data_IF_536133440495
#
_entry.id   IF_536133440495
#
_cell.length_a   1.000
_cell.length_b   1.000
_cell.length_c   1.000
_cell.angle_alpha   90.00
_cell.angle_beta   90.00
_cell.angle_gamma   90.00
#
_symmetry.space_group_name_H-M   'P 1'
#
loop_
_entity.id
_entity.type
_entity.pdbx_description
1 polymer ?
#
# COMPACT_ATOMS: atom_id res chain seq x y z
N UNK A 1 6.33 -5.74 -9.76
CA UNK A 1 5.53 -6.96 -10.56
C UNK A 1 3.95 -6.77 -10.01
N UNK A 2 2.80 -7.23 -10.29
CA UNK A 2 1.73 -7.22 -10.28
C UNK A 2 1.40 -8.94 -11.22
N UNK A 3 1.05 -9.58 -10.15
CA UNK A 3 0.38 -11.03 -10.85
C UNK A 3 -1.30 -11.19 -11.08
N UNK A 4 -1.05 -11.13 -12.27
CA UNK A 4 -2.68 -11.52 -12.90
C UNK A 4 -3.22 -12.09 -12.29
N UNK A 5 -4.30 -11.01 -12.14
CA UNK A 5 -6.01 -12.08 -11.08
C UNK A 5 -5.95 -11.49 -9.90
N UNK A 6 -4.61 -11.11 -9.52
CA UNK A 6 -4.50 -10.18 -8.19
C UNK A 6 -5.14 -8.70 -8.05
N UNK A 7 -5.48 -8.06 -8.91
CA UNK A 7 -6.51 -7.08 -9.66
C UNK A 7 -7.82 -7.21 -9.40
N UNK A 8 -8.51 -8.43 -9.42
CA UNK A 8 -9.90 -8.55 -9.36
C UNK A 8 -10.67 -10.02 -8.25
N UNK A 9 -9.40 -10.22 -7.28
CA UNK A 9 -9.58 -11.17 -6.62
C UNK A 9 -9.33 -13.14 -7.00
N UNK A 10 -8.63 -13.24 -7.49
CA UNK A 10 -8.29 -14.43 -8.38
C UNK A 10 -7.99 -15.48 -7.01
N UNK A 11 -8.08 -16.71 -7.50
CA UNK A 11 -8.01 -17.67 -5.77
C UNK A 11 -7.96 -18.64 -6.82
N UNK A 12 -6.99 -19.64 -6.00
CA UNK A 12 -6.17 -20.83 -6.28
C UNK A 12 -6.76 -21.92 -5.37
N UNK A 13 -7.97 -21.11 -4.43
CA UNK A 13 -8.80 -22.06 -3.84
C UNK A 13 -7.82 -23.18 -2.11
N UNK A 14 -6.49 -21.80 -2.23
CA UNK A 14 -5.65 -22.35 -0.73
C UNK A 14 -4.84 -23.18 -2.07
N UNK A 15 -4.36 -23.91 -3.25
CA UNK A 15 -3.38 -23.84 -3.32
C UNK A 15 -1.93 -23.17 -4.03
N UNK A 16 -1.22 -23.32 -3.53
CA UNK A 16 -0.47 -22.21 -3.75
C UNK A 16 0.84 -22.95 -4.41
N UNK A 17 0.53 -24.00 -5.44
CA UNK A 17 1.72 -24.42 -6.28
C UNK A 17 1.00 -25.48 -7.45
N UNK A 18 -0.30 -24.52 -8.14
CA UNK A 18 -0.39 -25.46 -9.42
C UNK A 18 0.12 -25.20 -10.36
N UNK A 19 1.38 -25.77 -10.77
CA UNK A 19 2.01 -25.59 -12.02
C UNK A 19 1.67 -26.57 -12.57
N UNK A 20 1.01 -27.71 -12.32
CA UNK A 20 0.65 -28.25 -13.19
C UNK A 20 -1.00 -28.74 -13.45
N UNK A 21 -2.16 -27.74 -13.24
CA UNK A 21 -3.36 -27.56 -13.27
C UNK A 21 -3.39 -26.68 -14.94
N UNK A 22 -3.99 -27.17 -15.85
CA UNK A 22 -4.42 -26.39 -16.70
C UNK A 22 -6.05 -26.26 -16.36
N UNK A 23 -6.91 -25.85 -16.09
CA UNK A 23 -8.27 -25.60 -15.55
C UNK A 23 -8.33 -24.97 -14.75
N UNK A 24 -10.12 -24.62 -14.15
CA UNK A 24 -10.56 -23.44 -13.63
C UNK A 24 -10.08 -22.87 -12.57
N UNK A 25 -9.15 -23.96 -11.96
CA UNK A 25 -8.48 -23.34 -10.74
C UNK A 25 -7.64 -22.30 -10.98
N UNK A 26 -6.42 -22.13 -12.52
CA UNK A 26 -5.61 -21.53 -12.59
C UNK A 26 -6.02 -20.31 -13.49
N UNK A 27 -7.17 -20.83 -14.56
CA UNK A 27 -7.93 -19.81 -15.87
C UNK A 27 -8.78 -18.93 -14.51
N UNK A 28 -8.45 -17.22 -15.36
CA UNK A 28 -8.69 -16.04 -14.93
C UNK A 28 -10.15 -16.04 -14.99
N UNK A 29 -11.09 -16.24 -14.42
CA UNK A 29 -12.77 -16.53 -14.40
C UNK A 29 -12.67 -14.67 -14.01
N UNK A 30 -13.13 -14.11 -15.15
CA UNK A 30 -13.35 -13.01 -15.75
C UNK A 30 -15.21 -12.39 -15.15
N UNK A 31 -16.42 -13.46 -14.77
CA UNK A 31 -17.21 -13.19 -15.08
C UNK A 31 -17.29 -12.92 -13.24
N UNK A 32 -16.84 -13.54 -12.18
CA UNK A 32 -16.43 -13.21 -10.73
C UNK A 32 -15.46 -12.20 -10.72
N UNK A 33 -14.58 -11.30 -11.59
CA UNK A 33 -13.91 -10.72 -11.26
C UNK A 33 -14.37 -9.34 -10.26
N UNK A 34 -13.78 -8.57 -9.39
CA UNK A 34 -14.13 -7.29 -8.87
C UNK A 34 -13.73 -6.26 -9.30
N UNK A 35 -14.52 -5.88 -9.80
CA UNK A 35 -14.80 -4.28 -10.74
C UNK A 35 -13.96 -3.26 -9.27
N UNK A 36 -14.34 -3.35 -8.44
CA UNK A 36 -13.88 -2.34 -7.49
C UNK A 36 -12.27 -2.82 -7.02
N UNK A 37 -12.31 -3.89 -6.54
CA UNK A 37 -10.65 -4.29 -6.50
C UNK A 37 -9.54 -3.72 -7.62
N UNK A 38 -10.17 -4.00 -8.98
CA UNK A 38 -9.61 -3.41 -9.92
C UNK A 38 -9.49 -1.96 -10.40
N UNK A 39 -11.02 -1.12 -10.44
CA UNK A 39 -10.69 0.11 -10.11
C UNK A 39 -9.60 0.62 -8.78
N UNK A 40 -9.65 -0.08 -7.49
CA UNK A 40 -8.72 0.54 -6.84
C UNK A 40 -7.22 -0.13 -6.96
N UNK A 41 -6.71 -1.03 -7.49
CA UNK A 41 -5.63 -1.19 -8.40
C UNK A 41 -5.12 -1.02 -9.29
N UNK A 42 -5.42 -0.28 -9.73
CA UNK A 42 -5.99 0.82 -11.13
C UNK A 42 -5.27 2.08 -10.69
N UNK A 43 -6.08 2.38 -9.72
CA UNK A 43 -5.88 3.76 -9.32
C UNK A 43 -4.52 3.85 -8.25
N UNK A 44 -4.20 2.55 -7.82
CA UNK A 44 -2.53 2.44 -6.93
C UNK A 44 -1.76 2.63 -8.22
N UNK A 45 -1.85 1.98 -9.13
CA UNK A 45 -1.07 2.47 -10.15
C UNK A 45 -0.68 3.65 -10.74
N UNK A 46 -1.34 4.55 -10.52
CA UNK A 46 -1.43 5.38 -11.63
C UNK A 46 -1.35 6.55 -10.21
N UNK A 47 -1.39 6.48 -9.02
CA UNK A 47 -0.72 7.19 -7.84
C UNK A 47 0.82 6.85 -7.41
N UNK A 48 1.13 5.91 -7.72
CA UNK A 48 2.61 5.26 -7.94
C UNK A 48 3.37 6.61 -8.90
N UNK A 49 2.91 6.53 -10.10
CA UNK A 49 3.15 7.57 -11.35
C UNK A 49 3.54 8.59 -11.32
N UNK A 50 2.79 9.52 -10.13
CA UNK A 50 2.80 10.63 -9.41
C UNK A 50 3.48 10.90 -8.48
N UNK A 51 4.20 9.93 -7.94
CA UNK A 51 5.00 10.00 -6.23
C UNK A 51 6.81 10.35 -7.36
N UNK A 52 7.52 11.44 -6.86
CA UNK A 52 8.95 11.68 -7.79
C UNK A 52 9.48 10.38 -7.41
N UNK A 53 9.82 10.28 -5.81
CA UNK A 53 10.34 9.25 -5.01
C UNK A 53 9.94 7.73 -5.62
N UNK A 54 9.28 7.56 -5.81
CA UNK A 54 8.87 6.19 -6.85
C UNK A 54 9.26 5.70 -8.43
N UNK A 55 9.91 7.29 -8.98
CA UNK A 55 9.73 6.86 -10.47
C UNK A 55 10.95 7.55 -10.80
N UNK A 56 11.73 8.31 -10.27
CA UNK A 56 13.04 8.98 -11.04
C UNK A 56 14.04 7.73 -11.38
N UNK A 57 13.58 6.55 -10.21
CA UNK A 57 14.71 5.42 -10.20
C UNK A 57 16.26 5.77 -9.87
N UNK A 58 16.38 6.82 -8.37
CA UNK A 58 17.41 6.24 -7.81
C UNK A 58 17.40 6.25 -6.68
N UNK A 59 18.34 5.60 -6.12
CA UNK A 59 18.48 5.56 -4.22
C UNK A 59 18.03 7.01 -3.65
N UNK A 60 17.62 6.84 -2.66
CA UNK A 60 17.19 7.78 -1.50
C UNK A 60 18.46 7.76 -0.39
N UNK A 61 18.73 9.26 -0.23
CA UNK A 61 19.63 9.54 0.70
C UNK A 61 19.21 10.35 1.86
N UNK A 62 19.68 10.29 3.15
CA UNK A 62 19.19 10.43 4.63
C UNK A 62 19.15 12.50 4.56
N UNK A 63 17.95 12.66 4.57
CA UNK A 63 18.03 14.50 4.47
C UNK A 63 17.64 15.12 3.00
N UNK A 64 17.27 14.35 1.71
CA UNK A 64 17.48 14.11 0.74
C UNK A 64 15.92 14.92 0.02
N UNK A 65 14.69 14.71 1.01
CA UNK A 65 13.54 14.99 0.72
C UNK A 65 12.63 13.62 -0.04
N UNK A 66 13.43 12.82 -0.38
CA UNK A 66 12.76 11.71 -0.79
C UNK A 66 12.01 10.73 -0.19
N UNK A 67 12.35 10.35 0.91
CA UNK A 67 11.47 9.78 2.12
C UNK A 67 12.02 10.10 3.29
N UNK A 68 10.50 10.50 4.43
CA UNK A 68 11.10 10.47 6.03
C UNK A 68 10.41 9.15 6.61
N UNK A 69 11.09 8.25 7.49
CA UNK A 69 10.42 7.75 8.19
C UNK A 69 9.92 8.33 9.41
N UNK A 70 8.66 7.55 9.68
CA UNK A 70 8.20 8.25 11.12
C UNK A 70 7.07 7.34 11.64
N UNK A 71 6.92 7.87 13.07
CA UNK A 71 6.17 6.56 14.12
C UNK A 71 5.08 7.16 14.64
N UNK A 72 4.17 6.60 15.32
CA UNK A 72 2.88 6.99 15.66
C UNK A 72 2.30 8.86 15.83
N UNK A 73 3.36 9.13 16.44
CA UNK A 73 3.32 10.89 16.34
C UNK A 73 4.13 11.36 15.54
N UNK A 74 4.17 11.27 14.61
CA UNK A 74 5.04 11.91 12.97
C UNK A 74 6.35 12.33 13.69
N UNK A 75 7.24 11.62 15.09
CA UNK A 75 8.27 12.01 14.90
C UNK A 75 8.80 10.51 13.95
N UNK A 76 10.54 11.25 14.09
CA UNK A 76 11.44 10.45 13.24
C UNK A 76 11.63 9.10 14.28
N UNK A 77 11.39 7.79 13.60
CA UNK A 77 11.46 6.38 14.12
C UNK A 77 13.06 6.62 15.23
N UNK A 78 12.95 6.41 15.99
CA UNK A 78 14.41 5.85 17.33
C UNK A 78 15.20 4.87 16.65
N UNK A 79 15.67 4.46 17.04
CA UNK A 79 16.79 3.27 17.14
C UNK A 79 15.86 2.15 17.85
N UNK A 80 15.54 2.07 18.47
CA UNK A 80 14.45 1.14 19.75
C UNK A 80 13.36 1.03 18.68
N UNK A 81 12.61 1.58 18.30
CA UNK A 81 11.27 1.63 17.40
C UNK A 81 11.67 1.07 16.10
N UNK A 82 12.68 1.28 15.74
CA UNK A 82 13.15 0.36 14.70
C UNK A 82 13.60 -1.03 14.43
N UNK A 83 13.69 -1.60 16.15
CA UNK A 83 13.89 -3.07 16.55
C UNK A 83 13.00 -3.21 17.19
N UNK A 84 12.53 -2.93 18.14
CA UNK A 84 11.28 -3.56 19.14
C UNK A 84 10.11 -2.71 18.84
N UNK A 85 10.23 -1.55 18.50
CA UNK A 85 9.20 -0.52 18.41
C UNK A 85 7.29 -1.13 18.06
N UNK A 86 6.37 -1.09 18.15
CA UNK A 86 5.19 -1.59 17.84
C UNK A 86 5.18 -1.20 15.68
N UNK A 87 4.50 -1.86 15.83
CA UNK A 87 4.20 -2.72 13.87
C UNK A 87 3.61 -1.57 13.71
N UNK A 88 4.32 -0.40 13.59
CA UNK A 88 3.07 1.12 13.02
C UNK A 88 4.32 2.36 12.95
N UNK A 89 3.54 2.69 11.80
CA UNK A 89 4.85 3.90 10.90
C UNK A 89 4.09 4.85 10.08
N UNK A 90 4.59 5.93 9.47
CA UNK A 90 4.13 6.58 8.54
C UNK A 90 5.57 6.59 7.37
N UNK A 91 5.22 6.67 6.37
CA UNK A 91 6.33 6.51 5.12
C UNK A 91 5.78 7.95 3.99
N UNK A 92 6.69 8.98 4.46
CA UNK A 92 6.45 10.69 3.81
C UNK A 92 7.08 10.33 2.49
N UNK A 93 6.59 10.39 1.58
CA UNK A 93 7.35 10.56 -0.12
C UNK A 93 7.17 12.00 -0.46
N UNK A 94 8.26 12.40 -1.17
CA UNK A 94 8.53 13.60 -1.83
C UNK A 94 7.79 14.55 -1.22
N UNK A 95 7.76 14.49 0.50
CA UNK A 95 6.65 15.45 1.25
C UNK A 95 5.58 15.79 1.16
N UNK A 96 4.80 14.67 0.46
CA UNK A 96 3.81 15.34 -0.22
C UNK A 96 2.90 14.51 0.26
N UNK A 97 2.92 12.93 -0.24
CA UNK A 97 2.25 12.03 -0.36
C UNK A 97 2.75 10.87 1.03
N UNK A 98 2.09 10.69 2.16
CA UNK A 98 2.13 9.91 3.16
C UNK A 98 1.11 8.68 3.47
N UNK A 99 2.29 7.35 3.75
CA UNK A 99 1.53 5.91 3.45
C UNK A 99 1.22 6.07 5.33
N UNK A 100 0.34 5.73 5.87
CA UNK A 100 0.13 5.63 7.27
C UNK A 100 -0.16 4.07 7.94
N UNK A 101 0.94 3.25 8.00
CA UNK A 101 0.95 1.85 8.04
C UNK A 101 0.76 1.51 10.09
N UNK A 102 -0.66 0.83 9.99
CA UNK A 102 -0.98 0.18 11.67
C UNK A 102 -1.15 -1.76 11.08
N UNK A 103 0.39 -2.58 11.55
CA UNK A 103 0.40 -3.83 11.31
C UNK A 103 0.34 -4.34 12.88
N UNK A 104 -0.24 -3.92 13.61
CA UNK A 104 -0.94 -3.93 15.19
C UNK A 104 -2.30 -4.88 14.76
N UNK A 105 -3.18 -5.67 15.66
CA UNK A 105 -4.32 -6.30 15.74
C UNK A 105 -5.20 -5.36 15.93
N UNK A 106 -4.85 -4.34 16.62
CA UNK A 106 -5.72 -3.72 17.53
C UNK A 106 -6.20 -2.17 16.33
N UNK A 107 -7.13 -1.74 16.73
CA UNK A 107 -7.28 -0.42 16.04
C UNK A 107 -6.62 1.01 17.21
N UNK A 108 -6.13 1.66 16.14
CA UNK A 108 -5.22 2.48 17.11
C UNK A 108 -5.29 3.74 16.38
N UNK A 109 -5.01 5.22 16.94
CA UNK A 109 -4.51 6.16 16.51
C UNK A 109 -3.34 6.46 15.94
N UNK A 110 -3.19 7.61 14.85
CA UNK A 110 -2.28 7.87 14.51
C UNK A 110 -1.50 9.59 14.05
N UNK A 111 -1.12 9.87 14.99
CA UNK A 111 -1.39 11.71 14.45
C UNK A 111 -0.34 11.71 13.15
N UNK A 112 -0.90 12.79 12.52
CA UNK A 112 -0.19 12.79 11.09
C UNK A 112 0.87 14.54 11.30
N UNK A 113 1.85 13.95 10.32
CA UNK A 113 3.01 15.41 10.60
C UNK A 113 2.23 16.81 10.62
N UNK A 114 2.86 17.85 10.02
CA UNK A 114 2.52 19.42 10.02
C UNK A 114 1.96 19.39 8.75
N UNK A 115 0.47 19.81 8.48
CA UNK A 115 -0.21 19.73 7.38
C UNK A 115 -1.35 19.97 6.74
N UNK A 116 -1.89 20.17 6.18
CA UNK A 116 -3.15 19.44 5.71
C UNK A 116 -3.67 18.06 5.19
N UNK A 117 -3.63 17.14 5.37
CA UNK A 117 -3.84 15.60 4.83
C UNK A 117 -5.00 15.49 5.22
N UNK A 118 -5.41 14.96 3.02
CA UNK A 118 -6.64 14.40 2.53
C UNK A 118 -6.08 13.11 2.25
N UNK A 119 -7.07 12.08 2.25
CA UNK A 119 -7.26 10.49 2.19
C UNK A 119 -7.25 10.58 0.74
N UNK A 120 -6.51 9.69 -0.48
CA UNK A 120 -6.34 9.85 -1.66
C UNK A 120 -6.39 8.15 -1.83
N UNK A 121 -6.98 7.46 -2.77
CA UNK A 121 -7.70 7.81 -3.53
C UNK A 121 -9.64 8.23 -2.97
N UNK A 122 -9.60 8.79 -3.63
CA UNK A 122 -11.61 9.45 -3.06
C UNK A 122 -12.71 8.10 -3.29
N UNK A 123 -11.82 7.35 -4.09
CA UNK A 123 -12.91 6.24 -4.74
C UNK A 123 -12.96 5.30 -3.53
N UNK A 124 -12.50 5.96 -2.36
CA UNK A 124 -12.15 4.37 -1.21
C UNK A 124 -13.73 4.18 -0.10
N UNK A 125 -14.60 5.94 -0.67
CA UNK A 125 -15.45 6.27 0.46
C UNK A 125 -16.69 5.41 0.24
N UNK A 126 -16.99 5.00 -1.18
CA UNK A 126 -17.99 3.73 -1.50
C UNK A 126 -17.57 2.48 -2.15
N UNK A 127 -16.90 1.81 -0.87
CA UNK A 127 -16.67 0.59 -0.89
C UNK A 127 -17.55 -0.34 0.36
N UNK A 128 -17.85 0.54 1.28
CA UNK A 128 -19.00 0.42 2.75
C UNK A 128 -20.18 -0.01 2.29
N UNK A 129 -20.79 -0.09 1.62
CA UNK A 129 -22.16 -0.46 1.79
C UNK A 129 -22.83 -1.83 0.40
#
# INVERSE_FOLDING_TARGET
MLLAGDEHGHSQHGNNNAYCQDNQLTWLDWSQASSGLTAFTAALIHLRKRIPALVENRWWEEGDGNVRWLNRYAQPLSTDEWQNGPKQLQILLSDRFLIAINATLEVTEIVLPAGEWHAIPHSLERITQ
#
